data_IF_862484695597
#
_entry.id   IF_862484695597
#
_cell.length_a   1.000
_cell.length_b   1.000
_cell.length_c   1.000
_cell.angle_alpha   90.00
_cell.angle_beta   90.00
_cell.angle_gamma   90.00
#
_symmetry.space_group_name_H-M   'P 1'
#
loop_
_entity.id
_entity.type
_entity.pdbx_description
1 polymer ?
#
# COMPACT_ATOMS: atom_id res chain seq x y z
N UNK A 1 43.05 -16.55 -26.09
CA UNK A 1 41.41 -16.49 -25.68
C UNK A 1 41.32 -16.42 -24.18
N UNK A 2 40.71 -15.13 -23.81
CA UNK A 2 41.01 -14.52 -22.52
C UNK A 2 39.61 -15.71 -21.52
N UNK A 3 40.62 -16.11 -20.56
CA UNK A 3 39.42 -16.95 -19.11
C UNK A 3 38.74 -15.82 -18.45
N UNK A 4 37.91 -15.83 -18.32
CA UNK A 4 37.27 -14.97 -17.06
C UNK A 4 37.06 -15.77 -15.60
N UNK A 5 37.06 -15.36 -14.56
CA UNK A 5 36.64 -16.00 -13.59
C UNK A 5 35.20 -15.61 -13.16
N UNK A 6 34.68 -16.75 -12.10
CA UNK A 6 33.28 -16.36 -11.86
C UNK A 6 32.73 -15.05 -11.27
N UNK A 7 33.54 -14.24 -10.60
CA UNK A 7 33.43 -13.46 -10.06
C UNK A 7 33.28 -12.03 -10.77
N UNK A 8 34.96 -12.14 -12.36
CA UNK A 8 34.44 -10.71 -13.25
C UNK A 8 33.09 -11.22 -14.11
N UNK A 9 32.75 -12.36 -14.49
CA UNK A 9 31.45 -12.47 -14.89
C UNK A 9 30.09 -11.87 -14.12
N UNK A 10 29.99 -12.42 -13.27
CA UNK A 10 29.18 -11.64 -11.98
C UNK A 10 28.61 -10.57 -11.78
N UNK A 11 30.43 -9.91 -11.71
CA UNK A 11 30.82 -8.78 -11.32
C UNK A 11 30.17 -7.46 -12.98
N UNK A 12 30.65 -8.34 -13.95
CA UNK A 12 30.10 -7.23 -15.34
C UNK A 12 28.62 -7.61 -15.38
N UNK A 13 27.37 -8.53 -15.21
CA UNK A 13 26.52 -8.47 -14.99
C UNK A 13 25.54 -7.86 -14.14
N UNK A 14 26.31 -7.78 -12.69
CA UNK A 14 25.57 -6.59 -11.96
C UNK A 14 25.87 -5.17 -12.42
N UNK A 15 27.24 -4.34 -13.18
CA UNK A 15 27.31 -3.33 -13.87
C UNK A 15 26.52 -3.06 -14.42
N UNK A 16 26.09 -4.06 -15.67
CA UNK A 16 25.59 -3.81 -16.63
C UNK A 16 23.35 -3.80 -16.01
N UNK A 17 23.45 -4.10 -14.72
CA UNK A 17 21.98 -4.07 -14.15
C UNK A 17 21.95 -2.95 -13.77
N UNK A 18 22.92 -2.44 -12.92
CA UNK A 18 22.90 -1.38 -12.06
C UNK A 18 23.15 -0.10 -13.27
N UNK A 19 23.44 -0.40 -14.07
CA UNK A 19 23.37 0.95 -14.82
C UNK A 19 22.57 1.07 -15.79
N UNK A 20 21.57 0.01 -16.02
CA UNK A 20 20.05 0.51 -16.71
C UNK A 20 19.39 1.05 -15.71
N UNK A 21 18.78 2.32 -16.49
CA UNK A 21 17.60 3.10 -15.49
C UNK A 21 16.17 2.81 -14.84
N UNK A 22 15.92 1.75 -15.88
CA UNK A 22 14.61 0.96 -15.76
C UNK A 22 14.95 0.23 -14.80
N UNK A 23 16.31 -0.93 -14.33
CA UNK A 23 16.57 -1.69 -13.35
C UNK A 23 16.94 -1.30 -12.54
N UNK A 24 17.35 0.33 -12.31
CA UNK A 24 17.25 0.79 -11.20
C UNK A 24 16.49 1.66 -10.22
N UNK A 25 15.31 1.50 -11.03
CA UNK A 25 14.29 2.36 -10.30
C UNK A 25 12.91 1.96 -10.65
N UNK A 26 12.51 1.16 -10.51
CA UNK A 26 11.28 -0.14 -11.00
C UNK A 26 9.98 -0.07 -10.26
N UNK A 27 8.95 -0.39 -10.51
CA UNK A 27 7.47 -0.65 -9.63
C UNK A 27 7.06 -2.15 -10.40
N UNK A 28 7.11 -3.33 -9.29
CA UNK A 28 6.85 -4.70 -10.16
C UNK A 28 5.33 -5.24 -9.24
N UNK A 29 4.49 -5.28 -10.20
CA UNK A 29 3.54 -5.82 -9.18
C UNK A 29 3.40 -7.36 -9.40
N UNK A 30 3.00 -8.19 -7.85
CA UNK A 30 2.94 -9.96 -7.89
C UNK A 30 2.65 -10.06 -6.30
N UNK A 31 1.76 -11.57 -6.40
CA UNK A 31 1.32 -11.82 -4.97
C UNK A 31 2.61 -12.37 -4.62
N UNK A 32 3.24 -12.19 -3.16
CA UNK A 32 3.74 -12.35 -2.29
C UNK A 32 4.15 -14.05 -1.79
N UNK A 33 4.84 -14.27 -1.71
CA UNK A 33 5.30 -16.11 -1.46
C UNK A 33 6.55 -16.11 -0.72
N UNK A 34 6.52 -17.20 0.07
CA UNK A 34 7.73 -17.60 0.67
C UNK A 34 8.80 -16.46 1.80
N UNK A 35 7.48 -15.61 2.65
CA UNK A 35 7.93 -14.45 3.31
C UNK A 35 8.49 -15.21 4.56
N UNK A 36 10.06 -14.65 4.92
CA UNK A 36 10.47 -14.90 6.13
C UNK A 36 11.09 -13.89 6.23
N UNK A 37 11.20 -13.57 8.11
CA UNK A 37 12.03 -12.33 8.80
C UNK A 37 13.59 -12.90 9.34
N UNK A 38 14.29 -12.46 8.91
CA UNK A 38 15.63 -12.48 9.55
C UNK A 38 15.47 -11.83 10.82
N UNK A 39 16.58 -12.81 11.91
CA UNK A 39 16.89 -12.14 13.01
C UNK A 39 17.29 -10.37 12.88
N UNK A 40 17.72 -10.09 11.99
CA UNK A 40 18.22 -8.56 11.84
C UNK A 40 16.87 -7.63 11.46
N UNK A 41 15.56 -8.11 11.32
CA UNK A 41 14.14 -7.50 10.97
C UNK A 41 14.41 -7.10 9.53
N UNK A 42 15.03 -7.96 8.75
CA UNK A 42 15.10 -8.23 7.04
C UNK A 42 14.23 -8.73 6.42
N UNK A 43 13.31 -8.89 5.76
CA UNK A 43 12.08 -9.47 5.00
C UNK A 43 12.65 -9.83 3.92
N UNK A 44 12.81 -11.35 3.85
CA UNK A 44 12.71 -11.75 2.41
C UNK A 44 11.48 -12.65 1.92
N UNK A 45 10.90 -12.33 0.36
CA UNK A 45 9.90 -12.95 0.23
C UNK A 45 9.99 -13.09 -1.28
N UNK A 46 9.06 -14.24 -1.99
CA UNK A 46 9.20 -14.42 -3.32
C UNK A 46 8.10 -12.84 -4.06
N UNK A 47 7.99 -12.09 -5.21
CA UNK A 47 6.83 -11.68 -5.86
C UNK A 47 6.67 -12.90 -7.11
N UNK A 48 5.23 -13.10 -7.08
CA UNK A 48 5.31 -14.24 -9.03
C UNK A 48 4.13 -13.72 -8.88
N UNK A 49 4.39 -14.07 -10.57
CA UNK A 49 2.78 -13.73 -11.13
C UNK A 49 2.63 -15.37 -12.15
N UNK A 50 1.85 -15.43 -13.12
CA UNK A 50 1.37 -16.58 -13.83
C UNK A 50 2.32 -17.17 -14.21
N UNK A 51 3.80 -16.67 -14.51
CA UNK A 51 4.85 -16.90 -15.47
C UNK A 51 6.22 -17.08 -14.89
N UNK A 52 5.98 -16.06 -13.74
CA UNK A 52 7.40 -16.21 -13.02
C UNK A 52 7.53 -15.72 -11.83
N UNK A 53 8.52 -15.59 -11.33
CA UNK A 53 8.98 -15.65 -9.99
C UNK A 53 10.39 -14.64 -9.39
N UNK A 54 10.19 -13.78 -8.69
CA UNK A 54 11.34 -12.82 -8.72
C UNK A 54 11.65 -12.90 -7.02
N UNK A 55 12.93 -13.04 -6.58
CA UNK A 55 13.43 -12.96 -5.27
C UNK A 55 13.60 -11.61 -4.72
N UNK A 56 12.79 -10.93 -3.45
CA UNK A 56 12.59 -9.95 -3.13
C UNK A 56 13.30 -9.59 -1.48
N UNK A 57 13.92 -8.55 -1.49
CA UNK A 57 14.81 -7.96 -0.01
C UNK A 57 14.24 -6.49 0.21
N UNK A 58 13.81 -6.68 1.59
CA UNK A 58 13.65 -5.77 2.31
C UNK A 58 14.08 -5.48 3.52
N UNK A 59 14.75 -4.21 3.32
CA UNK A 59 15.56 -4.22 4.66
C UNK A 59 14.90 -3.68 5.83
N UNK A 60 14.72 -3.74 7.00
CA UNK A 60 14.63 -3.18 7.81
C UNK A 60 14.66 -1.64 8.25
N UNK A 61 15.69 -1.20 7.65
CA UNK A 61 15.69 0.27 7.44
C UNK A 61 14.50 1.07 6.99
N UNK A 62 14.21 0.32 5.74
CA UNK A 62 13.46 0.81 4.59
C UNK A 62 12.09 0.70 4.82
N UNK A 63 11.93 -0.46 5.84
CA UNK A 63 10.56 -0.40 6.34
C UNK A 63 9.86 0.67 7.02
N UNK A 64 8.77 1.11 5.79
CA UNK A 64 7.56 2.12 6.14
C UNK A 64 6.69 0.81 6.98
N UNK A 65 5.69 1.15 8.05
CA UNK A 65 4.68 0.88 8.34
C UNK A 65 3.39 -0.28 7.87
N UNK A 66 4.11 -0.66 6.70
CA UNK A 66 3.16 -2.11 5.98
C UNK A 66 3.75 -3.34 6.32
N UNK A 67 2.48 -3.81 6.70
CA UNK A 67 2.55 -5.14 6.60
C UNK A 67 2.05 -5.90 5.58
N UNK A 68 3.16 -7.13 5.29
CA UNK A 68 3.04 -8.21 3.84
C UNK A 68 2.83 -9.46 4.71
N UNK A 69 2.09 -10.15 3.93
CA UNK A 69 1.62 -11.27 3.80
C UNK A 69 1.69 -12.20 3.27
N UNK A 70 1.55 -13.47 3.18
CA UNK A 70 1.79 -14.83 2.18
C UNK A 70 0.76 -14.10 1.62
N UNK A 71 0.50 -14.62 0.20
CA UNK A 71 -0.71 -15.05 -0.62
C UNK A 71 -1.19 -13.23 -0.88
N UNK A 72 -0.76 -12.19 -0.20
CA UNK A 72 -1.91 -10.86 -0.68
C UNK A 72 -0.83 -10.12 -2.21
N UNK A 73 -1.70 -9.93 -2.95
CA UNK A 73 -1.29 -9.19 -3.83
C UNK A 73 -0.31 -7.60 -3.61
N UNK A 74 0.57 -7.49 -4.63
CA UNK A 74 1.56 -6.21 -4.21
C UNK A 74 1.98 -5.87 -5.38
N UNK A 75 2.28 -4.47 -5.54
CA UNK A 75 2.86 -3.46 -6.18
C UNK A 75 4.27 -2.95 -5.23
N UNK A 76 5.20 -3.63 -5.47
CA UNK A 76 6.58 -3.37 -4.87
C UNK A 76 7.32 -2.23 -5.77
N UNK A 77 8.08 -1.18 -4.70
CA UNK A 77 9.31 -0.52 -5.87
C UNK A 77 10.79 -0.59 -5.30
N UNK A 78 11.50 -0.34 -6.03
CA UNK A 78 13.29 -0.25 -5.63
C UNK A 78 14.04 -0.77 -6.72
N UNK A 79 14.87 -1.62 -6.94
CA UNK A 79 15.94 -1.81 -7.73
C UNK A 79 16.43 -3.38 -7.98
N UNK A 80 16.68 -3.78 -8.96
CA UNK A 80 17.42 -4.88 -9.33
C UNK A 80 18.43 -4.91 -9.43
N UNK A 81 19.33 -5.72 -8.75
CA UNK A 81 21.13 -6.17 -8.85
C UNK A 81 20.91 -7.69 -8.59
N UNK A 82 22.17 -8.21 -8.42
CA UNK A 82 23.05 -9.27 -7.71
C UNK A 82 23.45 -9.62 -6.69
N UNK A 83 23.12 -10.76 -5.81
CA UNK A 83 23.98 -10.73 -4.62
C UNK A 83 24.90 -11.22 -4.84
N UNK A 84 26.34 -10.63 -5.13
CA UNK A 84 27.23 -11.11 -5.28
C UNK A 84 28.02 -12.30 -4.73
N UNK A 85 27.78 -12.47 -3.70
CA UNK A 85 28.24 -13.76 -2.73
C UNK A 85 27.21 -14.95 -3.44
N UNK A 86 26.55 -15.11 -4.29
CA UNK A 86 25.45 -16.40 -4.54
C UNK A 86 25.47 -16.28 -6.13
N UNK A 87 25.79 -15.13 -6.46
CA UNK A 87 25.56 -14.70 -8.17
C UNK A 87 23.91 -14.38 -8.20
N UNK A 88 23.10 -14.17 -7.11
CA UNK A 88 21.66 -14.54 -7.20
C UNK A 88 20.82 -12.98 -7.80
N UNK A 89 20.22 -13.02 -8.53
CA UNK A 89 19.05 -11.98 -9.35
C UNK A 89 18.18 -11.52 -7.92
N UNK A 90 18.29 -10.31 -7.28
CA UNK A 90 17.06 -9.85 -6.46
C UNK A 90 16.71 -8.80 -6.90
N UNK A 91 15.46 -7.93 -6.16
CA UNK A 91 14.73 -7.06 -6.15
C UNK A 91 14.74 -6.25 -4.84
N UNK A 92 15.92 -5.21 -4.74
CA UNK A 92 15.88 -4.67 -3.44
C UNK A 92 14.62 -3.90 -3.40
N UNK A 93 13.70 -4.18 -2.56
CA UNK A 93 12.44 -3.38 -2.21
C UNK A 93 12.80 -2.11 -1.17
N UNK A 94 12.37 -0.85 -1.52
CA UNK A 94 11.91 -0.11 -0.27
C UNK A 94 10.86 0.29 -0.30
N UNK A 95 9.37 0.52 -0.83
CA UNK A 95 8.56 0.59 -0.60
C UNK A 95 7.48 -0.52 -1.52
N UNK A 96 6.26 -0.70 0.10
CA UNK A 96 5.61 -1.98 -1.02
C UNK A 96 4.30 -1.39 -0.70
N UNK A 97 3.03 -1.49 -1.30
CA UNK A 97 1.88 -1.47 -1.46
C UNK A 97 1.33 -2.27 -1.81
N UNK A 98 -0.48 -2.67 -1.33
CA UNK A 98 -1.20 -3.38 -1.63
C UNK A 98 -1.76 -3.34 -3.04
N UNK A 99 -1.58 -4.29 -3.79
CA UNK A 99 -2.41 -4.00 -4.92
C UNK A 99 -3.53 -3.25 -5.06
N UNK A 100 -4.15 -3.04 -5.68
CA UNK A 100 -5.10 -1.65 -5.68
C UNK A 100 -5.47 0.03 -5.02
N UNK A 101 -4.26 0.14 -4.40
CA UNK A 101 -4.53 1.47 -3.62
C UNK A 101 -4.06 2.68 -4.91
N UNK A 102 -3.76 2.25 -6.14
CA UNK A 102 -3.83 3.56 -7.19
C UNK A 102 -4.89 3.55 -7.76
N UNK A 103 -5.47 2.05 -7.62
CA UNK A 103 -7.16 2.34 -8.75
C UNK A 103 -8.22 2.86 -7.41
N UNK A 104 -8.14 2.56 -6.46
CA UNK A 104 -8.75 3.06 -5.63
C UNK A 104 -8.30 4.80 -5.06
N UNK A 105 -7.34 5.22 -5.20
CA UNK A 105 -6.68 6.17 -5.63
C UNK A 105 -7.39 7.47 -6.56
N UNK A 106 -7.50 6.72 -8.17
CA UNK A 106 -8.07 7.19 -9.02
C UNK A 106 -9.40 7.15 -8.97
N UNK A 107 -9.72 6.21 -8.40
CA UNK A 107 -11.55 6.18 -8.63
C UNK A 107 -12.19 7.33 -7.38
N UNK A 108 -11.56 7.89 -6.26
CA UNK A 108 -11.39 8.71 -5.43
C UNK A 108 -11.47 10.12 -6.10
N UNK A 109 -10.02 10.14 -6.65
CA UNK A 109 -10.03 11.44 -7.71
C UNK A 109 -11.09 11.44 -8.73
N UNK A 110 -11.51 10.43 -9.00
CA UNK A 110 -12.61 10.37 -10.26
C UNK A 110 -13.76 10.86 -9.74
N UNK A 111 -14.21 10.36 -8.64
CA UNK A 111 -15.58 10.41 -8.08
C UNK A 111 -15.44 11.89 -7.66
N UNK A 112 -14.26 12.79 -6.79
CA UNK A 112 -14.10 13.76 -6.02
C UNK A 112 -14.79 14.79 -7.55
N UNK A 113 -13.97 14.57 -8.40
CA UNK A 113 -14.01 15.89 -9.14
C UNK A 113 -15.50 15.63 -10.52
N UNK A 114 -15.91 14.43 -9.99
CA UNK A 114 -17.40 14.62 -10.48
C UNK A 114 -18.31 14.84 -9.41
N UNK A 115 -18.07 15.07 -8.08
CA UNK A 115 -19.09 15.42 -6.87
C UNK A 115 -18.82 16.93 -7.22
N UNK A 116 -17.22 17.36 -7.56
CA UNK A 116 -17.38 18.99 -7.66
C UNK A 116 -17.82 19.48 -8.97
N UNK A 117 -17.59 19.12 -9.77
CA UNK A 117 -18.78 19.53 -11.22
C UNK A 117 -20.28 19.20 -10.97
N UNK A 118 -20.94 18.29 -9.86
CA UNK A 118 -22.06 18.57 -9.96
C UNK A 118 -22.11 19.49 -8.73
N UNK A 119 -21.19 20.44 -7.87
CA UNK A 119 -21.22 21.50 -7.31
C UNK A 119 -21.36 21.03 -6.04
N UNK A 120 -21.19 20.00 -5.36
CA UNK A 120 -21.89 19.18 -3.60
C UNK A 120 -20.81 19.94 -2.88
N UNK A 121 -19.51 20.33 -2.94
CA UNK A 121 -18.51 20.78 -2.26
C UNK A 121 -19.10 22.67 -2.34
N UNK A 122 -19.88 23.15 -3.11
CA UNK A 122 -19.91 24.56 -2.78
C UNK A 122 -19.84 25.03 -1.61
N UNK A 123 -19.64 26.09 -1.00
CA UNK A 123 -19.62 26.79 -0.13
C UNK A 123 -20.86 27.46 0.34
N UNK A 124 -21.69 28.04 -0.85
CA UNK A 124 -22.93 28.45 -0.59
C UNK A 124 -24.12 27.26 -0.55
N UNK A 125 -23.86 26.06 -0.40
CA UNK A 125 -24.86 24.93 -0.68
C UNK A 125 -24.63 24.21 1.10
N UNK A 126 -23.23 25.10 1.87
CA UNK A 126 -23.58 25.13 3.07
C UNK A 126 -24.69 25.62 3.70
N UNK A 127 -25.37 24.65 4.93
CA UNK A 127 -26.36 24.87 5.72
C UNK A 127 -26.29 25.12 6.94
N UNK A 128 -26.31 26.33 7.61
CA UNK A 128 -25.90 26.86 9.15
C UNK A 128 -26.41 25.77 9.78
N UNK A 129 -25.62 25.08 11.05
CA UNK A 129 -26.10 23.74 11.68
C UNK A 129 -26.73 24.41 12.69
N UNK A 130 -28.02 23.75 12.73
CA UNK A 130 -29.27 24.03 14.36
C UNK A 130 -27.93 24.21 15.30
N UNK A 131 -28.59 24.94 16.37
CA UNK A 131 -27.64 24.76 17.59
C UNK A 131 -28.78 23.49 18.83
N UNK A 132 -29.57 23.02 18.22
CA UNK A 132 -30.09 21.72 18.69
C UNK A 132 -31.12 21.04 17.91
N UNK A 133 -30.07 20.21 16.93
CA UNK A 133 -30.33 19.25 16.07
C UNK A 133 -31.41 18.43 16.56
N UNK A 134 -32.52 18.24 15.82
CA UNK A 134 -33.71 16.90 16.90
C UNK A 134 -33.42 15.58 15.74
N UNK A 135 -32.62 15.24 14.84
CA UNK A 135 -32.13 14.22 14.01
C UNK A 135 -30.48 14.52 13.75
N UNK A 136 -30.07 13.47 13.93
CA UNK A 136 -28.20 13.10 13.78
C UNK A 136 -28.26 12.22 12.68
N UNK A 137 -28.08 12.15 11.38
CA UNK A 137 -27.38 10.74 10.43
C UNK A 137 -25.80 10.18 10.60
N UNK A 138 -25.83 9.28 10.67
CA UNK A 138 -24.25 8.63 10.99
C UNK A 138 -24.36 8.11 10.03
N UNK A 139 -22.90 8.20 9.25
CA UNK A 139 -22.62 7.16 8.24
C UNK A 139 -21.38 6.55 8.18
N UNK A 140 -21.84 5.31 8.96
CA UNK A 140 -20.77 4.20 9.21
C UNK A 140 -21.16 2.94 9.13
N UNK A 141 -20.24 1.97 9.15
CA UNK A 141 -20.18 0.35 8.98
C UNK A 141 -21.35 0.44 10.62
N UNK A 142 -22.11 -1.03 10.38
CA UNK A 142 -22.58 -1.46 11.33
C UNK A 142 -22.08 -1.63 12.35
N UNK A 143 -21.25 -2.89 12.11
CA UNK A 143 -20.06 -3.33 12.55
C UNK A 143 -19.05 -2.75 13.45
N UNK A 144 -19.29 -1.44 13.43
CA UNK A 144 -18.10 -0.66 14.04
C UNK A 144 -18.08 -0.35 15.01
N UNK A 145 -17.09 -0.50 16.28
CA UNK A 145 -16.83 -0.19 17.57
C UNK A 145 -17.09 1.13 18.01
N UNK A 146 -17.23 2.17 16.86
CA UNK A 146 -16.97 3.18 16.91
C UNK A 146 -18.90 3.41 17.01
N UNK A 147 -19.68 3.17 16.53
CA UNK A 147 -20.91 3.20 16.92
C UNK A 147 -21.59 2.99 18.32
N UNK A 148 -20.52 2.39 19.60
CA UNK A 148 -21.11 1.94 20.36
C UNK A 148 -21.24 3.41 20.92
N UNK A 149 -19.51 4.33 20.61
CA UNK A 149 -19.27 5.34 21.46
C UNK A 149 -20.06 6.35 21.28
N UNK A 150 -20.54 6.49 20.09
CA UNK A 150 -21.68 7.57 19.78
C UNK A 150 -22.60 7.59 20.11
N UNK A 151 -23.18 6.61 20.65
CA UNK A 151 -24.60 6.30 21.13
C UNK A 151 -24.34 6.37 22.39
N UNK A 152 -23.33 5.74 23.06
CA UNK A 152 -23.17 6.25 24.76
C UNK A 152 -23.25 7.61 24.74
N UNK A 153 -22.28 8.44 24.15
CA UNK A 153 -22.08 9.85 24.08
C UNK A 153 -23.21 10.76 23.98
N UNK A 154 -23.38 10.58 22.84
CA UNK A 154 -25.28 10.60 22.86
C UNK A 154 -26.30 10.83 23.91
N UNK A 155 -26.21 9.40 23.85
CA UNK A 155 -27.88 9.27 25.00
C UNK A 155 -26.92 9.87 26.72
N UNK A 156 -25.98 10.09 26.72
CA UNK A 156 -25.84 10.53 27.95
C UNK A 156 -25.91 12.37 27.90
N UNK A 157 -25.27 12.79 26.84
CA UNK A 157 -24.87 14.44 26.38
C UNK A 157 -26.57 14.75 26.30
N UNK A 158 -26.78 14.71 25.23
CA UNK A 158 -27.90 14.91 24.38
C UNK A 158 -29.22 13.69 23.73
N UNK A 159 -29.71 13.15 24.66
CA UNK A 159 -30.60 12.10 24.64
C UNK A 159 -32.17 12.78 23.67
N UNK A 160 -32.44 13.67 23.41
CA UNK A 160 -33.46 14.43 22.53
C UNK A 160 -33.48 14.20 21.41
N UNK A 161 -32.12 13.47 21.30
CA UNK A 161 -31.78 13.77 19.36
C UNK A 161 -32.50 11.98 19.26
N UNK A 162 -32.81 12.05 17.70
CA UNK A 162 -32.86 10.92 17.27
C UNK A 162 -31.70 10.66 16.31
N UNK A 163 -31.72 9.60 16.05
CA UNK A 163 -30.09 9.12 15.80
C UNK A 163 -30.28 8.27 14.55
N UNK A 164 -30.36 8.46 13.06
CA UNK A 164 -30.75 7.45 12.14
C UNK A 164 -28.88 7.18 11.72
N UNK A 165 -28.81 5.86 11.41
CA UNK A 165 -28.12 4.92 10.97
C UNK A 165 -28.52 4.80 9.23
N UNK A 166 -27.16 5.48 8.75
CA UNK A 166 -27.51 5.00 6.71
C UNK A 166 -26.22 3.94 6.94
N UNK A 167 -26.16 2.63 6.86
CA UNK A 167 -24.66 2.07 6.29
C UNK A 167 -24.33 2.42 4.86
#
# INVERSE_FOLDING_TARGET
MKIYSVAEVTGYLRERLEADSMLADLWISGEVSNLSESAAGHLYFTLKDEASQLRCVLFHRARLAVTIENGAAVVAHGRISIYEVSGTLQFYVDLVQPEGVGILHLEFERLKAKLADEGLFEPARKRALPPFPQHIGVVISPDSAVLHDIINIISRRYPLVELVLSP
#
